data_IF_624393236118
#
_entry.id   IF_624393236118
#
_cell.length_a   1.000
_cell.length_b   1.000
_cell.length_c   1.000
_cell.angle_alpha   90.00
_cell.angle_beta   90.00
_cell.angle_gamma   90.00
#
_symmetry.space_group_name_H-M   'P 1'
#
loop_
_entity.id
_entity.type
_entity.pdbx_description
1 polymer ?
#
# COMPACT_ATOMS: atom_id res chain seq x y z
N UNK A 1 -7.62 -23.44 -16.31
CA UNK A 1 -6.44 -23.50 -14.73
C UNK A 1 -6.74 -22.48 -14.48
N UNK A 2 -7.02 -20.72 -14.91
CA UNK A 2 -7.80 -19.82 -14.30
C UNK A 2 -8.95 -19.81 -13.72
N UNK A 3 -9.84 -20.55 -14.54
CA UNK A 3 -11.19 -20.60 -14.24
C UNK A 3 -11.43 -21.52 -13.01
N UNK A 4 -10.77 -22.86 -13.33
CA UNK A 4 -10.62 -24.01 -11.73
C UNK A 4 -10.57 -22.94 -10.61
N UNK A 5 -9.21 -22.15 -10.79
CA UNK A 5 -8.57 -21.55 -9.53
C UNK A 5 -9.66 -20.39 -8.88
N UNK A 6 -10.33 -19.47 -9.64
CA UNK A 6 -11.27 -18.79 -8.99
C UNK A 6 -12.47 -19.73 -8.62
N UNK A 7 -13.01 -20.73 -9.17
CA UNK A 7 -14.09 -21.68 -8.91
C UNK A 7 -13.87 -22.25 -7.52
N UNK A 8 -12.56 -22.51 -7.42
CA UNK A 8 -12.05 -23.30 -6.35
C UNK A 8 -11.68 -22.02 -4.56
N UNK A 9 -11.87 -20.73 -5.05
CA UNK A 9 -11.85 -19.38 -4.18
C UNK A 9 -13.25 -19.16 -3.74
N UNK A 10 -14.76 -19.91 -4.77
CA UNK A 10 -15.98 -19.49 -4.33
C UNK A 10 -16.03 -20.11 -2.60
N UNK A 11 -15.34 -21.72 -2.90
CA UNK A 11 -15.71 -22.74 -1.67
C UNK A 11 -14.72 -21.75 -0.59
N UNK A 12 -15.61 -21.61 0.52
CA UNK A 12 -15.36 -21.35 1.73
C UNK A 12 -13.92 -22.22 2.32
N UNK A 13 -13.77 -23.45 2.19
CA UNK A 13 -12.07 -24.10 2.03
C UNK A 13 -11.17 -23.77 1.66
N UNK A 14 -11.35 -23.60 0.13
CA UNK A 14 -10.39 -23.01 -0.96
C UNK A 14 -10.10 -21.75 -0.96
N UNK A 15 -10.70 -20.56 -0.35
CA UNK A 15 -10.37 -19.44 -0.07
C UNK A 15 -9.39 -19.60 1.02
N UNK A 16 -9.84 -20.41 1.99
CA UNK A 16 -9.14 -20.29 3.56
C UNK A 16 -7.55 -21.17 3.42
N UNK A 17 -7.10 -22.19 2.45
CA UNK A 17 -6.55 -22.38 2.06
C UNK A 17 -5.29 -21.23 1.31
N UNK A 18 -6.59 -20.33 0.22
CA UNK A 18 -5.89 -19.18 -0.29
C UNK A 18 -4.74 -18.32 0.83
N UNK A 19 -6.01 -18.08 1.61
CA UNK A 19 -5.38 -17.00 2.50
C UNK A 19 -4.41 -17.65 3.62
N UNK A 20 -4.35 -19.28 3.97
CA UNK A 20 -3.40 -19.77 4.75
C UNK A 20 -1.77 -19.83 4.06
N UNK A 21 -1.91 -19.93 2.17
CA UNK A 21 -1.18 -19.94 1.41
C UNK A 21 -0.42 -18.54 1.43
N UNK A 22 -1.20 -17.64 0.95
CA UNK A 22 -1.00 -15.90 1.17
C UNK A 22 -0.15 -15.57 2.24
N UNK A 23 -0.36 -16.04 3.80
CA UNK A 23 -0.02 -15.65 4.91
C UNK A 23 1.63 -16.08 5.22
N UNK A 24 1.98 -17.39 4.24
CA UNK A 24 2.98 -17.94 4.90
C UNK A 24 3.96 -17.59 3.64
N UNK A 25 3.68 -16.61 2.32
CA UNK A 25 4.36 -16.31 1.11
C UNK A 25 4.45 -14.94 1.86
N UNK A 26 3.68 -14.11 2.14
CA UNK A 26 3.91 -12.71 2.95
C UNK A 26 4.98 -13.18 4.08
N UNK A 27 5.05 -13.76 5.10
CA UNK A 27 5.89 -14.88 6.22
C UNK A 27 7.40 -14.75 5.82
N UNK A 28 7.44 -15.37 4.10
CA UNK A 28 8.45 -15.20 3.64
C UNK A 28 9.36 -14.02 2.90
N UNK A 29 8.34 -13.28 2.82
CA UNK A 29 8.59 -12.43 1.87
C UNK A 29 9.06 -11.09 3.28
N UNK A 30 8.60 -10.91 3.94
CA UNK A 30 9.38 -10.18 5.14
C UNK A 30 10.38 -10.60 5.70
N UNK A 31 10.56 -11.85 5.78
CA UNK A 31 11.87 -12.50 6.17
C UNK A 31 13.34 -12.12 4.93
N UNK A 32 12.99 -12.21 3.67
CA UNK A 32 13.54 -12.15 2.64
C UNK A 32 13.60 -10.33 2.77
N UNK A 33 12.59 -9.49 2.98
CA UNK A 33 13.14 -8.03 3.06
C UNK A 33 13.92 -7.59 4.06
N UNK A 34 13.96 -8.54 5.08
CA UNK A 34 14.80 -7.84 6.56
C UNK A 34 16.28 -8.05 6.18
N UNK A 35 16.46 -9.14 5.25
CA UNK A 35 18.13 -9.44 4.51
C UNK A 35 17.74 -8.54 3.25
N UNK A 36 17.06 -8.26 2.29
CA UNK A 36 17.38 -7.66 1.28
C UNK A 36 16.36 -7.03 1.00
N UNK A 37 16.81 -5.39 1.32
CA UNK A 37 15.57 -4.61 0.92
C UNK A 37 15.21 -3.79 -0.14
N UNK A 38 14.07 -4.32 -0.67
CA UNK A 38 13.33 -3.90 -2.14
C UNK A 38 14.27 -2.21 -2.25
N UNK A 39 14.95 -2.19 -3.32
CA UNK A 39 15.32 -1.43 -3.62
C UNK A 39 14.21 -0.22 -4.93
N UNK A 40 13.89 0.62 -4.34
CA UNK A 40 12.38 1.28 -5.26
C UNK A 40 12.33 2.81 -4.97
N UNK A 41 12.30 4.01 -5.89
CA UNK A 41 12.50 5.27 -4.70
C UNK A 41 13.94 6.15 -4.30
N UNK A 42 13.47 5.89 -2.93
CA UNK A 42 15.20 6.27 -2.56
C UNK A 42 15.85 5.63 -2.10
N UNK A 43 15.68 4.24 -1.65
CA UNK A 43 16.74 3.46 -1.92
C UNK A 43 17.84 2.98 -3.04
N UNK A 44 16.99 2.96 -4.32
CA UNK A 44 17.22 2.66 -5.37
C UNK A 44 18.53 3.36 -5.97
N UNK A 45 19.64 2.65 -6.45
CA UNK A 45 20.48 3.24 -7.71
C UNK A 45 20.17 2.64 -8.63
N UNK A 46 20.20 4.23 -9.99
CA UNK A 46 20.02 3.73 -11.68
C UNK A 46 20.86 2.81 -11.79
N UNK A 47 20.68 1.83 -12.78
CA UNK A 47 21.67 0.80 -13.88
C UNK A 47 21.72 -0.87 -13.04
N UNK A 48 21.01 -0.41 -11.19
CA UNK A 48 21.07 -1.61 -10.58
C UNK A 48 19.83 -2.51 -10.43
N UNK A 49 19.04 -2.16 -11.54
CA UNK A 49 18.02 -3.48 -11.79
C UNK A 49 18.30 -4.87 -11.65
N UNK A 50 17.69 -5.80 -11.07
CA UNK A 50 18.30 -7.17 -11.38
C UNK A 50 17.85 -8.21 -12.69
N UNK A 51 16.61 -7.20 -13.31
CA UNK A 51 15.82 -7.48 -14.37
C UNK A 51 16.21 -6.92 -15.09
N UNK A 52 17.53 -5.88 -15.44
CA UNK A 52 17.73 -5.00 -16.13
C UNK A 52 16.57 -3.84 -16.91
N UNK A 53 15.69 -3.93 -16.43
CA UNK A 53 14.56 -3.01 -16.68
C UNK A 53 14.08 -1.82 -15.81
N UNK A 54 13.83 -1.05 -16.34
CA UNK A 54 13.66 0.25 -15.54
C UNK A 54 12.35 0.70 -16.20
N UNK A 55 10.87 1.30 -15.04
CA UNK A 55 10.35 1.95 -15.31
C UNK A 55 9.97 3.26 -15.11
N UNK A 56 9.54 4.42 -15.78
CA UNK A 56 9.52 5.69 -15.05
C UNK A 56 8.44 5.75 -14.20
N UNK A 57 8.70 6.99 -13.37
CA UNK A 57 8.26 6.49 -11.66
C UNK A 57 6.15 6.74 -11.88
N UNK A 58 6.00 7.61 -12.93
CA UNK A 58 4.57 7.54 -12.87
C UNK A 58 4.00 6.16 -13.79
N UNK A 59 4.12 5.91 -14.84
CA UNK A 59 4.02 4.29 -15.05
C UNK A 59 4.51 3.31 -14.41
N UNK A 60 5.48 3.18 -13.45
CA UNK A 60 5.22 2.04 -12.02
C UNK A 60 4.77 2.47 -11.31
N UNK A 61 3.70 3.72 -10.96
CA UNK A 61 3.06 4.05 -9.70
C UNK A 61 1.64 3.34 -10.08
N UNK A 62 1.45 3.35 -11.50
CA UNK A 62 0.17 3.16 -11.84
C UNK A 62 0.29 1.95 -12.28
N UNK A 63 1.12 0.89 -12.83
CA UNK A 63 1.09 -0.16 -12.53
C UNK A 63 0.84 -1.46 -11.43
N UNK A 64 1.93 -0.74 -10.59
CA UNK A 64 1.91 -1.13 -8.84
C UNK A 64 0.39 -0.65 -8.50
N UNK A 65 -0.61 0.29 -8.54
CA UNK A 65 -1.71 0.25 -7.60
C UNK A 65 -2.69 -0.34 -8.35
N UNK A 66 -2.79 -0.45 -9.64
CA UNK A 66 -4.12 -0.94 -10.74
C UNK A 66 -4.08 -2.40 -10.58
N UNK A 67 -2.96 -3.42 -10.59
CA UNK A 67 -3.51 -4.84 -10.77
C UNK A 67 -4.46 -5.03 -9.39
N UNK A 68 -4.57 -5.09 -8.21
CA UNK A 68 -5.97 -4.65 -6.95
C UNK A 68 -7.12 -4.62 -7.50
N UNK A 69 -7.38 -2.95 -7.55
CA UNK A 69 -9.05 -3.20 -8.40
C UNK A 69 -8.62 -3.75 -9.63
N UNK A 70 -7.84 -3.85 -10.74
CA UNK A 70 -8.46 -5.00 -11.83
C UNK A 70 -8.65 -5.85 -11.35
N UNK A 71 -8.58 -7.10 -10.54
CA UNK A 71 -9.21 -8.08 -10.21
C UNK A 71 -10.00 -8.04 -8.99
N UNK A 72 -10.04 -6.95 -8.53
CA UNK A 72 -11.56 -6.64 -7.36
C UNK A 72 -12.82 -6.45 -8.71
N UNK A 73 -12.20 -5.55 -9.48
CA UNK A 73 -13.47 -5.37 -10.69
C UNK A 73 -13.94 -6.47 -11.45
N UNK A 74 -13.03 -7.36 -11.96
CA UNK A 74 -12.97 -8.64 -12.84
C UNK A 74 -13.75 -9.65 -11.70
N UNK A 75 -13.73 -9.83 -10.78
CA UNK A 75 -14.74 -10.76 -9.71
C UNK A 75 -15.87 -10.40 -9.91
N UNK A 76 -16.09 -8.78 -9.18
CA UNK A 76 -17.75 -8.73 -9.18
C UNK A 76 -17.96 -8.81 -10.78
N UNK A 77 -17.32 -8.55 -11.69
CA UNK A 77 -18.06 -8.69 -12.87
C UNK A 77 -18.35 -10.35 -13.16
N UNK A 78 -17.18 -11.23 -12.92
CA UNK A 78 -17.43 -12.52 -13.20
C UNK A 78 -18.58 -12.97 -12.50
N UNK A 79 -18.84 -12.75 -11.15
CA UNK A 79 -20.10 -13.42 -10.29
C UNK A 79 -20.79 -12.67 -10.29
N UNK A 80 -21.27 -11.53 -11.51
CA UNK A 80 -22.44 -10.67 -11.00
C UNK A 80 -22.82 -9.76 -10.19
N UNK A 81 -22.04 -9.62 -9.27
CA UNK A 81 -22.35 -8.93 -7.86
C UNK A 81 -22.65 -6.99 -7.94
N UNK A 82 -23.28 -6.47 -7.02
CA UNK A 82 -23.59 -5.10 -6.82
C UNK A 82 -22.06 -4.77 -6.27
N UNK A 83 -21.35 -3.87 -7.39
CA UNK A 83 -20.59 -2.83 -7.07
C UNK A 83 -21.18 -2.01 -6.02
N UNK A 84 -22.12 -1.75 -5.90
CA UNK A 84 -22.78 -0.21 -5.16
C UNK A 84 -22.91 -0.10 -3.54
N UNK A 85 -22.18 -0.97 -3.19
CA UNK A 85 -21.83 -1.35 -1.29
C UNK A 85 -20.94 -0.50 -1.31
N UNK A 86 -20.83 -0.07 0.40
CA UNK A 86 -20.33 1.15 0.69
C UNK A 86 -19.06 0.45 0.77
N UNK A 87 -18.23 -0.20 1.18
CA UNK A 87 -16.93 -0.61 0.99
C UNK A 87 -16.09 -0.93 -0.20
N UNK A 88 -17.45 -1.07 -1.39
CA UNK A 88 -16.57 -1.09 -3.20
C UNK A 88 -16.34 -0.23 -3.15
N UNK A 89 -17.60 1.15 -3.20
CA UNK A 89 -17.30 2.26 -3.39
C UNK A 89 -16.19 2.94 -2.97
N UNK A 90 -15.66 3.00 -1.53
CA UNK A 90 -14.79 3.24 -0.54
C UNK A 90 -13.31 3.17 -0.92
N UNK A 91 -13.20 1.64 -1.76
CA UNK A 91 -11.97 0.98 -2.04
C UNK A 91 -11.85 1.57 -3.71
N UNK A 92 -12.52 1.39 -4.16
CA UNK A 92 -12.81 2.14 -5.53
C UNK A 92 -12.36 3.54 -5.74
N UNK A 93 -12.59 4.32 -4.90
CA UNK A 93 -12.21 6.22 -4.43
C UNK A 93 -10.92 6.14 -4.38
N UNK A 94 -10.16 4.79 -2.92
CA UNK A 94 -9.38 5.05 -2.90
C UNK A 94 -8.14 4.26 -3.95
N UNK A 95 -8.25 3.36 -4.93
CA UNK A 95 -7.68 3.54 -5.90
C UNK A 95 -7.77 3.96 -7.28
N UNK A 96 -9.12 4.43 -7.47
CA UNK A 96 -9.00 6.08 -7.91
C UNK A 96 -8.36 6.85 -8.24
N UNK A 97 -7.89 7.31 -6.64
CA UNK A 97 -7.13 8.45 -6.67
C UNK A 97 -5.67 7.80 -6.56
N UNK A 98 -5.18 6.49 -6.46
CA UNK A 98 -4.07 6.22 -6.23
C UNK A 98 -3.39 6.22 -7.43
N UNK A 99 -4.47 5.48 -8.63
CA UNK A 99 -4.03 4.86 -10.03
C UNK A 99 -4.62 6.14 -11.53
N UNK A 100 -4.64 7.37 -10.90
CA UNK A 100 -5.77 8.32 -11.75
C UNK A 100 -4.90 9.74 -11.51
N UNK A 101 -5.23 9.89 -10.10
CA UNK A 101 -5.28 11.30 -9.70
C UNK A 101 -3.38 11.16 -9.20
N UNK A 102 -3.27 10.35 -8.22
CA UNK A 102 -2.08 10.83 -7.72
C UNK A 102 -1.02 10.45 -8.75
N UNK A 103 -0.81 9.81 -9.75
CA UNK A 103 0.20 10.02 -10.67
C UNK A 103 0.53 11.36 -10.92
N UNK A 104 -0.67 11.81 -11.89
CA UNK A 104 -0.04 13.08 -12.09
C UNK A 104 0.92 14.11 -11.16
N UNK A 105 0.75 14.38 -10.16
CA UNK A 105 1.39 15.37 -9.13
C UNK A 105 2.79 13.94 -8.91
N UNK A 106 3.30 13.21 -9.89
CA UNK A 106 4.24 12.99 -9.47
C UNK A 106 5.37 13.46 -10.51
N UNK A 107 6.18 13.97 -9.69
CA UNK A 107 7.51 14.24 -10.24
C UNK A 107 8.36 14.06 -11.55
N UNK A 108 9.11 14.49 -12.43
CA UNK A 108 9.68 14.09 -13.81
C UNK A 108 10.79 13.51 -13.09
N UNK A 109 11.59 14.53 -12.02
CA UNK A 109 13.10 14.44 -11.61
C UNK A 109 12.82 12.85 -11.09
N UNK A 110 11.42 12.06 -10.57
CA UNK A 110 11.52 10.89 -9.59
C UNK A 110 12.52 9.94 -10.06
N UNK A 111 13.14 9.18 -9.21
CA UNK A 111 14.08 8.30 -9.76
C UNK A 111 12.63 7.09 -10.44
N UNK A 112 13.32 6.43 -11.45
CA UNK A 112 12.65 4.71 -11.92
C UNK A 112 12.74 4.11 -11.41
N UNK A 113 11.84 3.07 -11.34
CA UNK A 113 11.35 1.45 -10.60
C UNK A 113 11.90 0.69 -11.27
N UNK A 114 13.03 -0.21 -10.88
CA UNK A 114 13.30 -1.11 -11.11
C UNK A 114 12.03 -2.38 -11.29
N UNK A 115 11.71 -3.34 -12.62
CA UNK A 115 10.99 -4.44 -12.81
C UNK A 115 10.74 -5.15 -11.78
N UNK A 116 11.68 -5.34 -10.99
CA UNK A 116 11.35 -6.66 -9.77
C UNK A 116 10.19 -6.14 -8.82
N UNK A 117 10.62 -4.48 -8.52
CA UNK A 117 9.92 -4.31 -7.24
C UNK A 117 8.48 -4.08 -7.64
N UNK A 118 8.22 -3.61 -8.71
CA UNK A 118 6.96 -3.32 -9.77
C UNK A 118 6.18 -4.98 -9.48
N UNK A 119 6.85 -5.64 -10.34
CA UNK A 119 6.41 -7.12 -9.72
C UNK A 119 6.14 -7.43 -8.58
N UNK A 120 6.62 -6.98 -7.71
CA UNK A 120 6.47 -7.28 -6.23
C UNK A 120 5.42 -6.91 -5.96
N UNK A 121 5.20 -5.48 -6.07
CA UNK A 121 3.87 -4.61 -5.25
C UNK A 121 2.88 -4.64 -6.16
N UNK A 122 3.21 -5.15 -7.51
CA UNK A 122 1.38 -5.40 -8.24
C UNK A 122 1.04 -6.69 -7.89
N UNK A 123 2.32 -7.76 -7.19
CA UNK A 123 1.56 -8.85 -7.09
C UNK A 123 0.99 -9.11 -5.26
N UNK A 124 1.42 -7.95 -4.35
CA UNK A 124 0.81 -8.16 -3.35
C UNK A 124 -0.30 -6.98 -3.27
N UNK A 125 -0.64 -6.03 -4.04
CA UNK A 125 -1.99 -5.52 -4.71
C UNK A 125 -3.08 -6.39 -5.14
N UNK A 126 -2.39 -7.16 -5.89
CA UNK A 126 -3.18 -8.30 -6.59
C UNK A 126 -4.02 -9.21 -5.52
N UNK A 127 -3.18 -9.34 -4.79
CA UNK A 127 -3.46 -10.31 -3.23
C UNK A 127 -4.76 -9.87 -3.01
N UNK A 128 -4.49 -8.38 -2.39
CA UNK A 128 -5.19 -7.97 -1.58
C UNK A 128 -6.35 -7.08 -2.30
N UNK A 129 -6.20 -6.90 -3.43
CA UNK A 129 -7.71 -6.86 -4.21
C UNK A 129 -8.56 -8.20 -4.39
N UNK A 130 -7.96 -9.31 -4.19
CA UNK A 130 -8.87 -10.67 -4.57
C UNK A 130 -9.81 -10.72 -3.14
N UNK A 131 -8.85 -10.78 -1.96
CA UNK A 131 -9.06 -10.70 -0.29
C UNK A 131 -10.37 -9.96 -0.67
N UNK A 132 -10.04 -8.77 -0.96
CA UNK A 132 -11.36 -7.63 -0.35
C UNK A 132 -12.89 -7.74 -1.69
N UNK A 133 -12.00 -8.12 -2.59
CA UNK A 133 -13.49 -8.67 -3.13
C UNK A 133 -13.53 -9.89 -2.84
N UNK A 134 -13.36 -10.91 -2.73
CA UNK A 134 -14.01 -12.23 -2.14
C UNK A 134 -14.61 -11.66 -0.57
N UNK A 135 -14.13 -11.40 0.29
CA UNK A 135 -15.29 -10.59 1.74
C UNK A 135 -15.85 -9.59 1.26
N UNK A 136 -16.02 -9.22 0.73
CA UNK A 136 -17.09 -7.79 0.07
C UNK A 136 -18.42 -8.85 -0.51
N UNK A 137 -17.92 -9.99 -1.45
CA UNK A 137 -19.08 -10.53 -2.29
C UNK A 137 -19.98 -11.79 -1.59
N UNK A 138 -18.45 -12.19 -0.72
CA UNK A 138 -19.22 -13.66 -0.35
C UNK A 138 -20.16 -13.60 1.34
N UNK A 139 -19.83 -12.25 1.97
CA UNK A 139 -19.85 -12.20 3.32
C UNK A 139 -19.76 -10.65 3.87
N UNK A 140 -20.43 -9.88 2.90
CA UNK A 140 -20.75 -8.42 3.33
C UNK A 140 -21.41 -8.27 4.81
N UNK A 141 -20.25 -8.03 5.88
CA UNK A 141 -21.08 -7.22 7.15
C UNK A 141 -22.26 -6.67 7.57
N UNK A 142 -23.26 -7.10 7.17
CA UNK A 142 -24.89 -5.76 8.21
C UNK A 142 -24.18 -4.89 9.10
N UNK A 143 -24.12 -3.92 8.93
CA UNK A 143 -24.01 -2.98 9.74
C UNK A 143 -24.99 -1.35 9.99
N UNK A 144 -24.98 -1.20 10.46
CA UNK A 144 -26.64 0.03 10.79
C UNK A 144 -25.51 1.05 9.75
N UNK A 145 -26.69 1.95 9.36
CA UNK A 145 -26.59 3.16 8.59
C UNK A 145 -25.69 4.33 9.44
N UNK A 146 -25.97 4.64 10.34
CA UNK A 146 -25.14 5.48 11.39
C UNK A 146 -23.66 4.53 11.11
N UNK A 147 -23.10 3.52 11.78
CA UNK A 147 -21.89 3.01 11.38
C UNK A 147 -21.37 3.10 10.49
N UNK A 148 -22.09 2.64 9.21
CA UNK A 148 -21.36 2.96 7.51
C UNK A 148 -21.06 3.89 7.55
N UNK A 149 -21.86 5.41 7.36
CA UNK A 149 -21.78 6.28 7.54
C UNK A 149 -20.23 6.78 8.69
N UNK A 150 -20.19 6.71 9.57
CA UNK A 150 -18.95 6.84 10.48
C UNK A 150 -17.84 6.78 10.02
N UNK A 151 -17.54 5.22 9.55
CA UNK A 151 -16.76 4.26 9.18
C UNK A 151 -15.97 5.04 8.12
N UNK A 152 -17.17 5.39 6.76
CA UNK A 152 -17.06 6.32 5.74
C UNK A 152 -16.23 7.61 5.87
N UNK A 153 -16.63 8.54 7.15
CA UNK A 153 -16.12 9.57 7.10
C UNK A 153 -15.02 9.25 7.66
N UNK A 154 -14.58 8.50 8.78
CA UNK A 154 -13.27 8.28 9.14
C UNK A 154 -12.28 8.05 8.11
N UNK A 155 -12.37 6.98 7.06
CA UNK A 155 -11.75 6.26 6.03
C UNK A 155 -11.42 7.84 5.27
N UNK A 156 -12.64 8.39 4.42
CA UNK A 156 -12.51 9.61 3.94
C UNK A 156 -11.08 10.15 4.46
N UNK A 157 -11.68 10.73 5.44
CA UNK A 157 -10.49 11.66 6.38
C UNK A 157 -9.01 11.25 5.96
N UNK A 158 -8.64 10.12 6.29
CA UNK A 158 -7.64 9.87 6.51
C UNK A 158 -6.79 9.20 4.87
N UNK A 159 -7.72 9.02 3.96
CA UNK A 159 -7.47 8.62 2.39
C UNK A 159 -7.13 10.57 2.09
N UNK A 160 -7.80 11.48 2.52
CA UNK A 160 -7.46 12.65 2.23
C UNK A 160 -5.75 12.87 2.88
N UNK A 161 -5.92 12.88 4.34
CA UNK A 161 -4.76 13.25 5.16
C UNK A 161 -3.13 12.55 4.45
N UNK A 162 -3.43 11.21 4.06
CA UNK A 162 -2.35 10.22 3.35
C UNK A 162 -2.32 11.03 2.28
N UNK A 163 -3.20 11.12 1.11
CA UNK A 163 -2.80 12.00 0.22
C UNK A 163 -2.50 13.78 0.13
N UNK A 164 -2.57 14.18 1.39
CA UNK A 164 -2.16 15.64 1.38
C UNK A 164 -0.68 15.53 1.65
N UNK A 165 -0.30 14.68 2.49
CA UNK A 165 1.38 14.22 2.68
C UNK A 165 2.03 13.61 1.62
N UNK A 166 1.29 13.20 0.63
CA UNK A 166 2.04 12.23 -0.38
C UNK A 166 1.94 13.45 -1.56
N UNK A 167 1.00 14.38 -1.63
CA UNK A 167 1.33 15.75 -2.68
C UNK A 167 2.81 16.72 -1.84
N UNK A 168 2.68 16.75 -1.00
CA UNK A 168 3.37 17.76 -0.14
C UNK A 168 5.20 16.84 -0.71
N UNK A 169 5.30 15.67 -0.32
CA UNK A 169 6.38 14.77 -0.43
C UNK A 169 6.73 15.01 -2.73
N UNK A 170 6.11 15.25 -3.21
CA UNK A 170 5.74 15.13 -4.50
C UNK A 170 6.51 16.89 -4.78
N UNK A 171 5.92 17.75 -3.91
CA UNK A 171 6.25 19.38 -4.48
C UNK A 171 7.66 19.69 -3.60
N UNK A 172 8.17 18.45 -3.14
CA UNK A 172 9.66 18.60 -2.16
C UNK A 172 10.60 18.20 -3.18
N UNK A 173 10.28 17.78 -4.55
CA UNK A 173 11.27 16.97 -5.64
C UNK A 173 11.72 17.75 -6.40
N UNK A 174 12.55 18.02 -6.27
CA UNK A 174 14.16 18.87 -7.31
C UNK A 174 14.89 18.46 -8.62
N UNK A 175 15.04 19.23 -9.36
CA UNK A 175 16.45 18.91 -10.36
C UNK A 175 17.64 18.72 -9.60
N UNK A 176 18.32 17.75 -9.50
CA UNK A 176 19.63 17.40 -9.28
C UNK A 176 19.83 15.82 -8.44
N UNK A 177 21.08 15.41 -8.35
CA UNK A 177 21.67 14.34 -7.40
C UNK A 177 21.22 13.47 -7.04
N UNK A 178 20.45 14.12 -5.58
CA UNK A 178 19.37 13.18 -5.12
C UNK A 178 18.29 13.47 -5.34
N UNK A 179 17.64 14.57 -5.82
CA UNK A 179 16.04 15.32 -5.83
C UNK A 179 15.05 14.86 -4.85
N UNK A 180 16.06 14.91 -3.40
CA UNK A 180 15.34 15.12 -2.70
C UNK A 180 15.64 16.02 -1.40
N UNK A 181 14.74 16.28 -0.86
CA UNK A 181 14.64 17.69 0.63
C UNK A 181 14.32 16.64 2.12
N UNK A 182 14.49 17.11 3.05
CA UNK A 182 13.97 16.81 4.29
C UNK A 182 12.26 17.13 4.37
N UNK A 183 11.41 17.12 4.30
CA UNK A 183 10.13 17.27 4.82
C UNK A 183 9.81 17.48 6.16
N UNK A 184 9.28 18.75 6.38
CA UNK A 184 9.84 19.19 8.12
C UNK A 184 8.48 19.83 7.86
N UNK A 185 7.21 19.88 7.72
CA UNK A 185 5.91 20.51 7.88
C UNK A 185 4.89 19.26 8.61
N UNK A 186 3.38 19.48 9.74
CA UNK A 186 2.43 18.95 9.81
C UNK A 186 3.68 17.42 11.22
N UNK A 187 2.97 16.33 10.30
CA UNK A 187 2.89 15.11 11.00
C UNK A 187 4.64 14.34 10.72
N UNK A 188 5.47 15.07 10.01
CA UNK A 188 6.44 14.64 9.45
C UNK A 188 7.57 15.17 11.03
N UNK A 189 6.88 15.89 11.77
CA UNK A 189 7.82 16.14 13.11
C UNK A 189 7.60 15.29 13.79
N UNK A 190 6.37 14.04 13.72
CA UNK A 190 6.39 13.26 14.97
C UNK A 190 6.64 12.01 14.14
N UNK A 191 6.60 11.72 12.93
CA UNK A 191 6.55 10.37 12.43
C UNK A 191 7.56 10.66 10.85
N UNK A 192 8.42 9.53 10.40
CA UNK A 192 8.86 9.87 8.92
C UNK A 192 7.99 9.57 8.12
N UNK A 193 7.35 9.06 7.89
CA UNK A 193 6.31 8.81 6.76
C UNK A 193 4.57 9.04 6.95
N UNK A 194 4.44 10.18 7.64
CA UNK A 194 2.92 10.16 7.90
C UNK A 194 1.96 9.99 6.83
N UNK A 195 1.73 9.94 5.18
CA UNK A 195 0.98 9.13 4.79
C UNK A 195 0.94 7.72 4.54
N UNK A 196 2.32 7.17 5.06
CA UNK A 196 1.28 5.45 5.25
C UNK A 196 1.00 5.34 6.51
N UNK A 197 1.08 6.20 7.58
CA UNK A 197 0.47 6.40 8.60
C UNK A 197 -0.86 6.25 8.72
N UNK A 198 -1.70 7.46 7.97
CA UNK A 198 -3.01 7.85 7.18
C UNK A 198 -3.51 6.22 6.80
N UNK A 199 -2.86 6.12 5.27
CA UNK A 199 -3.27 4.79 4.52
C UNK A 199 -3.13 3.83 5.67
N UNK A 200 -2.52 3.28 6.48
CA UNK A 200 -3.15 2.35 7.77
C UNK A 200 -3.76 2.44 8.65
N UNK A 201 -4.46 3.54 8.94
CA UNK A 201 -5.34 3.55 9.90
C UNK A 201 -6.24 3.64 8.92
N UNK A 202 -6.68 4.04 7.85
CA UNK A 202 -7.68 3.75 6.81
C UNK A 202 -8.25 2.88 6.67
N UNK A 203 -7.24 2.09 6.40
CA UNK A 203 -7.42 1.09 6.12
C UNK A 203 -8.02 -0.16 7.23
N UNK A 204 -7.02 0.26 8.61
CA UNK A 204 -8.12 -0.48 10.01
C UNK A 204 -9.67 0.15 10.09
N UNK A 205 -9.57 1.26 9.85
CA UNK A 205 -11.27 1.34 9.45
C UNK A 205 -11.81 0.51 8.72
N UNK A 206 -11.66 0.67 7.11
CA UNK A 206 -12.05 -0.14 6.11
C UNK A 206 -12.57 -0.85 6.56
N UNK A 207 -11.39 -2.37 7.07
CA UNK A 207 -11.62 -3.95 7.83
C UNK A 207 -13.09 -3.90 8.56
N UNK A 208 -13.58 -2.77 9.04
CA UNK A 208 -15.21 -3.20 10.01
C UNK A 208 -16.23 -3.70 9.10
N UNK A 209 -15.99 -3.02 7.73
CA UNK A 209 -16.89 -3.76 6.74
C UNK A 209 -16.71 -5.13 6.44
N UNK A 210 -15.91 -5.84 6.51
CA UNK A 210 -15.45 -7.01 6.40
C UNK A 210 -15.19 -8.21 7.53
N UNK A 211 -15.13 -9.55 7.66
CA UNK A 211 -14.86 -10.52 8.62
C UNK A 211 -14.19 -10.30 9.51
N UNK A 212 -13.70 -11.09 10.62
CA UNK A 212 -12.71 -10.12 11.23
C UNK A 212 -11.48 -11.27 11.16
N UNK A 213 -11.35 -12.50 10.48
CA UNK A 213 -10.36 -13.25 10.39
C UNK A 213 -9.75 -12.23 8.85
N UNK A 214 -10.43 -11.91 7.90
CA UNK A 214 -10.06 -11.47 6.73
C UNK A 214 -9.44 -9.97 6.87
N UNK A 215 -10.18 -9.29 7.99
CA UNK A 215 -9.69 -8.00 8.11
C UNK A 215 -8.18 -7.77 8.73
N UNK A 216 -7.92 -8.87 9.91
CA UNK A 216 -6.89 -8.80 10.29
C UNK A 216 -6.01 -9.39 9.54
N UNK A 217 -5.99 -10.70 8.85
CA UNK A 217 -5.14 -10.78 7.45
C UNK A 217 -4.55 -9.79 6.33
N UNK A 218 -5.67 -9.09 6.10
CA UNK A 218 -5.44 -7.69 5.12
C UNK A 218 -4.72 -7.02 5.39
N UNK A 219 -5.26 -6.08 7.14
CA UNK A 219 -4.52 -5.14 7.41
C UNK A 219 -3.04 -5.22 8.46
N UNK A 220 -2.38 -6.54 8.54
CA UNK A 220 -1.80 -7.43 8.78
C UNK A 220 -0.99 -7.11 7.01
N UNK A 221 -1.02 -7.42 6.02
CA UNK A 221 -0.12 -7.36 5.07
C UNK A 221 -0.15 -6.02 4.80
N UNK A 222 -1.25 -4.74 4.83
CA UNK A 222 -0.92 -3.49 4.80
C UNK A 222 0.12 -2.79 5.40
N UNK A 223 -0.10 -3.37 7.01
CA UNK A 223 0.75 -2.83 7.80
C UNK A 223 2.45 -3.35 7.74
N UNK A 224 2.39 -4.16 7.04
CA UNK A 224 3.76 -4.89 6.83
C UNK A 224 4.41 -4.05 5.88
N UNK A 225 3.85 -4.59 4.99
CA UNK A 225 3.79 -3.07 3.29
C UNK A 225 4.69 -1.92 3.57
N UNK A 226 3.33 -1.68 4.02
CA UNK A 226 4.06 0.15 4.59
C UNK A 226 4.85 0.29 5.29
N UNK A 227 5.38 -0.57 6.59
CA UNK A 227 6.17 -0.85 7.76
C UNK A 227 7.33 -0.76 7.32
N UNK A 228 7.88 -1.50 6.03
CA UNK A 228 9.07 -1.78 5.04
C UNK A 228 9.38 -0.87 4.49
N UNK A 229 8.16 0.07 4.02
CA UNK A 229 8.81 0.58 2.99
C UNK A 229 8.95 1.94 3.88
N UNK A 230 7.88 2.43 4.88
CA UNK A 230 8.53 3.79 5.95
C UNK A 230 10.20 3.31 6.20
N UNK A 231 10.32 2.52 6.91
CA UNK A 231 11.47 1.62 7.08
C UNK A 231 12.90 2.35 5.71
N UNK A 232 12.45 0.96 5.01
CA UNK A 232 13.63 1.66 3.94
C UNK A 232 13.31 3.04 3.50
N UNK A 233 12.63 3.76 3.75
CA UNK A 233 12.64 5.27 3.24
C UNK A 233 13.07 5.95 4.12
N UNK A 234 13.18 5.83 5.40
CA UNK A 234 13.94 6.54 6.85
C UNK A 234 15.67 6.03 6.58
N UNK A 235 15.79 5.01 6.50
CA UNK A 235 17.07 4.26 5.89
C UNK A 235 17.89 5.46 5.09
N UNK A 236 16.87 5.34 3.99
CA UNK A 236 17.46 6.35 3.00
C UNK A 236 17.51 7.88 3.34
N UNK A 237 16.96 8.22 3.76
CA UNK A 237 17.03 9.63 4.47
C UNK A 237 18.51 10.01 5.05
N UNK A 238 18.22 8.98 5.96
CA UNK A 238 19.63 8.76 6.88
C UNK A 238 20.64 8.46 5.95
N UNK A 239 20.62 8.14 5.47
CA UNK A 239 21.65 7.87 4.19
C UNK A 239 22.25 9.33 3.71
N UNK A 240 21.46 9.98 3.11
CA UNK A 240 21.34 10.66 2.06
C UNK A 240 21.40 12.58 2.83
N UNK A 241 21.15 12.64 3.85
CA UNK A 241 21.18 13.53 4.76
C UNK A 241 22.04 13.69 6.06
N UNK A 242 22.81 12.39 6.30
CA UNK A 242 23.38 12.27 7.47
C UNK A 242 22.87 12.77 8.91
N UNK A 243 23.92 13.94 9.02
CA UNK A 243 23.65 14.36 10.66
C UNK A 243 22.53 15.33 10.29
N UNK A 244 21.98 15.93 9.25
CA UNK A 244 21.15 16.56 9.01
C UNK A 244 19.83 16.10 8.92
N UNK A 245 19.99 14.68 8.74
CA UNK A 245 17.67 14.15 9.39
C UNK A 245 18.04 14.43 10.48
N UNK A 246 16.41 15.04 10.82
CA UNK A 246 15.74 14.67 12.18
C UNK A 246 16.17 13.45 12.99
N UNK A 247 16.68 13.20 14.41
CA UNK A 247 16.00 12.19 14.89
C UNK A 247 14.83 11.46 14.74
N UNK A 248 13.71 11.38 13.69
CA UNK A 248 12.47 10.83 13.97
C UNK A 248 12.94 9.36 14.44
N UNK A 249 12.30 8.76 15.52
CA UNK A 249 11.80 7.78 16.48
C UNK A 249 11.29 6.70 15.79
N UNK A 250 10.10 7.25 15.00
CA UNK A 250 9.19 7.00 14.20
C UNK A 250 8.59 6.66 13.26
N UNK A 251 8.89 5.48 12.65
CA UNK A 251 8.43 5.33 10.56
C UNK A 251 7.16 5.37 10.74
N UNK A 252 6.17 5.09 10.96
CA UNK A 252 5.06 5.04 11.08
C UNK A 252 3.86 5.57 11.82
N UNK A 253 3.65 4.91 12.78
CA UNK A 253 2.85 5.34 14.29
C UNK A 253 3.65 5.82 15.27
N UNK A 254 2.77 6.31 15.83
CA UNK A 254 4.08 7.10 17.09
C UNK A 254 4.40 6.85 18.17
N UNK A 255 4.19 5.05 18.08
CA UNK A 255 3.80 4.26 19.07
C UNK A 255 4.57 2.94 19.07
N UNK A 256 5.65 2.17 17.98
CA UNK A 256 6.34 1.66 17.71
C UNK A 256 8.00 2.13 17.69
N UNK A 257 8.64 1.61 18.23
CA UNK A 257 9.81 1.62 18.63
C UNK A 257 10.63 0.68 17.58
N UNK A 258 11.19 0.94 16.51
CA UNK A 258 12.24 0.50 15.67
C UNK A 258 13.89 0.57 16.29
N UNK A 259 14.25 -0.57 16.75
CA UNK A 259 16.07 -0.36 16.82
C UNK A 259 16.78 -0.28 15.32
N UNK A 260 16.68 1.14 14.81
CA UNK A 260 17.90 1.03 14.27
C UNK A 260 19.13 1.55 15.16
N UNK A 261 19.81 0.45 15.57
CA UNK A 261 21.10 0.46 16.16
C UNK A 261 22.14 1.73 15.17
N UNK A 262 22.51 2.81 15.51
CA UNK A 262 23.74 3.28 14.83
C UNK A 262 24.85 2.85 14.50
#
# INVERSE_FOLDING_TARGET
MLTNFFDALQSEEGFNSFIQTSMIIVGGLIITHHILPFQYGKSYTRGKSILHFEVPDKIAVILVHMSGPSIFLYLFYKYDENLLSTPSILYLIHYTHRVVIYPWFRSRHSRPWPLESILFFSSTNFVAGLILAHSIISKLQTRTIILQVLLSLIFLACAFLAGYHDYYLCSLRQVGESGYRIPSWICFNWVSCPHYTFELIEWFFFGFFIKMNERILFWLIEFLNLSIRASSSTAAYHKLFLSKYPKRKNLILPIFYSPVSM
#
